data_IF_957621073059
#
_entry.id   IF_957621073059
#
_cell.length_a   1.000
_cell.length_b   1.000
_cell.length_c   1.000
_cell.angle_alpha   90.00
_cell.angle_beta   90.00
_cell.angle_gamma   90.00
#
_symmetry.space_group_name_H-M   'P 1'
#
loop_
_entity.id
_entity.type
_entity.pdbx_description
1 polymer ?
#
# COMPACT_ATOMS: atom_id res chain seq x y z
N UNK A 1 -7.25 12.82 15.24
CA UNK A 1 -7.00 13.62 13.86
C UNK A 1 -5.37 13.23 13.47
N UNK A 2 -5.21 12.88 12.45
CA UNK A 2 -4.38 12.01 11.63
C UNK A 2 -4.00 12.34 10.40
N UNK A 3 -2.18 12.14 10.10
CA UNK A 3 -2.02 12.06 8.91
C UNK A 3 -2.41 10.94 7.69
N UNK A 4 -1.97 10.74 6.47
CA UNK A 4 -2.48 9.38 5.76
C UNK A 4 -1.46 8.15 6.33
N UNK A 5 -0.08 8.43 6.63
CA UNK A 5 1.43 8.26 6.74
C UNK A 5 1.12 7.34 8.23
N UNK A 6 0.31 7.93 8.92
CA UNK A 6 0.22 6.83 10.54
C UNK A 6 -1.26 6.08 10.36
N UNK A 7 -2.09 6.69 9.83
CA UNK A 7 -3.37 5.55 9.54
C UNK A 7 -2.49 4.49 9.03
N UNK A 8 -1.86 5.03 8.04
CA UNK A 8 -1.53 3.53 7.26
C UNK A 8 -0.29 2.86 7.86
N UNK A 9 0.45 3.18 8.92
CA UNK A 9 0.59 2.25 9.89
C UNK A 9 -0.17 2.11 10.85
N UNK A 10 -1.00 2.66 11.28
CA UNK A 10 -1.87 1.74 12.15
C UNK A 10 -2.72 0.87 11.09
N UNK A 11 -3.04 1.11 9.94
CA UNK A 11 -3.59 0.05 8.99
C UNK A 11 -3.08 -1.10 9.19
N UNK A 12 -1.81 -1.06 8.87
CA UNK A 12 -0.28 -1.89 9.29
C UNK A 12 -0.38 -2.96 9.84
N UNK A 13 -0.98 -2.54 11.61
CA UNK A 13 -0.88 -3.06 13.23
C UNK A 13 -1.85 -4.08 12.69
N UNK A 14 -3.03 -4.33 11.59
CA UNK A 14 -3.90 -5.12 11.50
C UNK A 14 -3.43 -6.09 10.38
N UNK A 15 -2.50 -6.16 9.50
CA UNK A 15 -1.71 -6.67 9.03
C UNK A 15 -0.80 -7.96 9.69
N UNK A 16 -0.01 -7.03 10.65
CA UNK A 16 0.75 -7.79 11.30
C UNK A 16 0.02 -8.09 12.67
N UNK A 17 -0.91 -8.93 12.42
CA UNK A 17 -1.88 -9.74 13.49
C UNK A 17 -2.06 -9.23 14.96
N UNK A 18 -2.07 -7.81 14.95
CA UNK A 18 -2.36 -6.64 15.85
C UNK A 18 -0.75 -6.19 16.34
N UNK A 19 0.13 -6.08 16.14
CA UNK A 19 1.64 -5.87 16.53
C UNK A 19 1.90 -4.59 16.03
N UNK A 20 3.35 -4.18 16.28
CA UNK A 20 3.65 -3.34 15.36
C UNK A 20 5.18 -2.85 16.04
N UNK A 21 6.42 -3.38 15.59
CA UNK A 21 7.65 -3.36 16.69
C UNK A 21 7.88 -4.09 17.49
N UNK A 22 7.73 -3.43 18.82
CA UNK A 22 7.82 -3.99 19.90
C UNK A 22 6.68 -3.74 20.66
N UNK A 23 5.43 -3.42 20.22
CA UNK A 23 4.20 -3.36 20.97
C UNK A 23 3.26 -3.84 20.67
N UNK A 24 2.79 -4.57 21.39
CA UNK A 24 1.36 -5.18 21.12
C UNK A 24 -0.01 -4.83 21.33
N UNK A 25 -0.70 -4.39 20.59
CA UNK A 25 -2.39 -3.53 20.54
C UNK A 25 -3.19 -4.64 20.75
N UNK A 26 -3.16 -5.29 19.80
CA UNK A 26 -4.56 -6.48 19.40
C UNK A 26 -4.13 -7.75 19.44
N UNK A 27 -5.02 -8.62 20.09
CA UNK A 27 -4.38 -9.93 19.96
C UNK A 27 -5.22 -10.62 18.29
N UNK A 28 -4.72 -11.26 17.76
CA UNK A 28 -4.74 -12.00 16.35
C UNK A 28 -6.37 -12.50 15.95
N UNK A 29 -7.00 -13.38 17.13
CA UNK A 29 -8.41 -13.58 16.90
C UNK A 29 -9.08 -12.12 17.13
N UNK A 30 -9.08 -11.68 18.16
CA UNK A 30 -9.94 -9.72 17.98
C UNK A 30 -9.84 -9.43 16.50
N UNK A 31 -8.53 -9.36 16.03
CA UNK A 31 -8.32 -8.65 14.39
C UNK A 31 -9.40 -10.06 13.31
N UNK A 32 -9.04 -10.75 13.62
CA UNK A 32 -9.89 -11.89 12.72
C UNK A 32 -11.69 -11.96 12.92
N UNK A 33 -11.96 -11.79 14.55
CA UNK A 33 -13.08 -11.61 14.80
C UNK A 33 -13.79 -10.62 14.08
N UNK A 34 -12.78 -9.20 14.34
CA UNK A 34 -13.41 -7.85 13.86
C UNK A 34 -13.65 -7.70 12.21
N UNK A 35 -12.40 -8.16 11.59
CA UNK A 35 -12.36 -8.35 10.07
C UNK A 35 -13.08 -10.05 8.73
N UNK A 36 -13.80 -10.80 10.09
CA UNK A 36 -14.45 -11.43 8.92
C UNK A 36 -15.65 -11.61 8.84
N UNK A 37 -16.00 -12.04 7.56
CA UNK A 37 -17.11 -12.10 6.91
C UNK A 37 -18.21 -11.77 7.92
N UNK A 38 -19.56 -11.00 7.84
CA UNK A 38 -20.82 -11.44 8.54
C UNK A 38 -21.52 -12.52 8.05
N UNK A 39 -22.05 -13.51 8.55
CA UNK A 39 -22.61 -14.64 7.81
C UNK A 39 -24.00 -14.17 6.95
N UNK A 40 -24.17 -12.85 7.52
CA UNK A 40 -25.64 -12.50 6.64
C UNK A 40 -24.79 -11.47 5.50
N UNK A 41 -24.12 -11.32 4.81
CA UNK A 41 -23.41 -10.18 4.30
C UNK A 41 -22.03 -10.34 4.15
N UNK A 42 -21.66 -10.93 2.84
CA UNK A 42 -20.07 -10.62 2.81
C UNK A 42 -19.56 -9.72 2.37
N UNK A 43 -20.40 -8.51 2.82
CA UNK A 43 -19.63 -7.03 2.29
C UNK A 43 -19.29 -5.99 3.87
N UNK A 44 -19.55 -7.02 4.76
CA UNK A 44 -19.76 -6.35 6.11
C UNK A 44 -18.45 -7.34 7.42
N UNK A 45 -17.76 -6.36 7.84
CA UNK A 45 -17.25 -7.22 9.36
C UNK A 45 -17.41 -6.34 10.50
N UNK A 46 -17.13 -6.54 11.50
CA UNK A 46 -17.79 -5.92 12.66
C UNK A 46 -17.07 -4.44 13.07
N UNK A 47 -17.73 -3.00 12.43
CA UNK A 47 -17.29 -2.00 11.91
C UNK A 47 -16.26 -1.29 10.69
N UNK A 48 -16.29 -2.70 9.91
CA UNK A 48 -15.75 -2.67 9.01
C UNK A 48 -16.89 -3.32 7.65
N UNK A 49 -16.25 -2.53 6.29
CA UNK A 49 -16.26 -2.67 4.55
C UNK A 49 -15.99 -3.45 4.79
N UNK A 50 -16.15 -4.49 3.91
CA UNK A 50 -15.23 -5.69 3.28
C UNK A 50 -15.78 -5.51 1.78
N UNK A 51 -14.70 -5.88 1.00
CA UNK A 51 -14.54 -6.06 -0.37
C UNK A 51 -15.92 -7.26 -0.88
N UNK A 52 -15.37 -8.72 -0.28
CA UNK A 52 -16.14 -9.51 -0.67
C UNK A 52 -16.02 -10.28 -1.98
N UNK A 53 -17.62 -11.15 -2.07
CA UNK A 53 -17.88 -10.81 -3.83
C UNK A 53 -17.80 -9.91 -4.78
N UNK A 54 -16.73 -9.05 -4.92
CA UNK A 54 -16.92 -7.90 -5.41
C UNK A 54 -18.46 -7.34 -5.35
N UNK A 55 -17.99 -7.00 -4.15
CA UNK A 55 -19.65 -6.18 -3.61
C UNK A 55 -19.50 -4.92 -3.38
N UNK A 56 -17.90 -4.60 -3.62
CA UNK A 56 -17.45 -3.05 -3.03
C UNK A 56 -16.44 -3.05 -3.98
N UNK A 57 -16.54 -2.90 -5.20
CA UNK A 57 -15.26 -2.50 -6.44
C UNK A 57 -15.40 -1.36 -6.26
N UNK A 58 -16.28 -0.51 -6.29
CA UNK A 58 -16.25 1.52 -6.66
C UNK A 58 -15.70 1.59 -4.51
N UNK A 59 -15.26 1.18 -4.38
CA UNK A 59 -14.58 1.89 -3.26
C UNK A 59 -13.01 0.79 -2.92
N UNK A 60 -13.08 -0.30 -3.29
CA UNK A 60 -11.53 -0.89 -3.08
C UNK A 60 -11.34 -1.46 -4.54
N UNK A 61 -11.74 -0.96 -5.70
CA UNK A 61 -11.08 -1.82 -6.86
C UNK A 61 -11.70 -2.92 -7.41
N UNK A 62 -11.65 -3.36 -8.41
CA UNK A 62 -12.00 -4.50 -9.53
C UNK A 62 -10.74 -5.78 -9.09
N UNK A 63 -9.55 -5.24 -8.51
CA UNK A 63 -8.22 -5.82 -8.43
C UNK A 63 -8.65 -6.69 -6.67
N UNK A 64 -9.09 -5.81 -5.88
CA UNK A 64 -8.73 -6.23 -4.84
C UNK A 64 -9.53 -7.50 -4.12
N UNK A 65 -8.76 -8.33 -3.23
CA UNK A 65 -9.31 -9.47 -2.83
C UNK A 65 -10.47 -9.75 -2.08
N UNK A 66 -11.27 -10.58 -2.17
CA UNK A 66 -12.43 -11.25 -1.92
C UNK A 66 -12.60 -10.37 -0.01
N UNK A 67 -11.35 -10.78 0.49
CA UNK A 67 -10.89 -10.44 1.84
C UNK A 67 -10.20 -8.92 2.11
N UNK A 68 -10.29 -8.00 0.99
CA UNK A 68 -9.83 -6.72 1.37
C UNK A 68 -11.25 -6.30 2.68
N UNK A 69 -10.63 -5.04 3.50
CA UNK A 69 -11.38 -4.65 4.11
C UNK A 69 -10.97 -2.93 4.29
N UNK A 70 -11.65 -2.33 5.03
CA UNK A 70 -11.65 -0.79 5.10
C UNK A 70 -12.82 -0.31 5.07
N UNK A 71 -12.98 1.42 4.96
CA UNK A 71 -13.89 2.18 5.46
C UNK A 71 -13.67 3.21 5.00
N UNK A 72 -14.96 4.33 4.33
CA UNK A 72 -14.62 5.52 3.66
C UNK A 72 -15.06 6.23 4.41
N UNK A 73 -14.40 7.55 4.41
CA UNK A 73 -15.59 8.80 4.95
C UNK A 73 -15.79 9.75 4.48
N UNK A 74 -17.36 10.36 4.95
CA UNK A 74 -17.97 11.60 4.04
C UNK A 74 -17.01 12.81 3.63
N UNK A 75 -15.94 12.98 3.84
CA UNK A 75 -14.89 13.86 3.32
C UNK A 75 -13.99 13.39 2.13
N UNK A 76 -14.34 12.11 1.85
CA UNK A 76 -13.57 11.40 0.88
C UNK A 76 -12.48 10.87 1.43
N UNK A 77 -12.35 10.33 2.31
CA UNK A 77 -11.29 9.62 3.05
C UNK A 77 -11.58 8.10 2.65
N UNK A 78 -10.43 7.21 2.39
CA UNK A 78 -10.23 5.96 2.18
C UNK A 78 -9.36 5.31 2.69
N UNK A 79 -9.62 4.29 3.40
CA UNK A 79 -8.60 3.03 3.81
C UNK A 79 -9.11 1.65 3.15
N UNK A 80 -8.23 1.23 2.32
CA UNK A 80 -8.25 -0.28 2.09
C UNK A 80 -6.91 -0.92 3.08
N UNK A 81 -7.60 -2.34 3.45
CA UNK A 81 -6.03 -3.34 3.55
C UNK A 81 -6.34 -4.80 3.24
N UNK A 82 -5.64 -4.82 2.20
CA UNK A 82 -5.40 -6.17 2.03
C UNK A 82 -4.67 -7.17 2.33
N UNK A 83 -5.19 -8.42 3.02
CA UNK A 83 -4.70 -9.33 4.00
C UNK A 83 -3.56 -10.23 2.46
N UNK A 84 -4.36 -10.52 1.39
CA UNK A 84 -3.85 -11.13 0.40
C UNK A 84 -2.48 -10.97 -0.13
N UNK A 85 -2.60 -9.30 -0.50
CA UNK A 85 -1.72 -8.42 -1.31
C UNK A 85 -1.16 -8.31 -0.55
N UNK A 86 -1.40 -7.78 0.65
CA UNK A 86 0.08 -7.48 1.98
C UNK A 86 -0.19 -5.77 1.58
N UNK A 87 -1.33 -5.22 1.20
CA UNK A 87 -1.56 -3.83 0.91
C UNK A 87 -2.40 -2.82 2.09
N UNK A 88 -1.70 -1.71 2.10
CA UNK A 88 -2.38 -0.70 2.97
C UNK A 88 -2.67 0.16 1.48
N UNK A 89 -3.78 1.57 1.49
CA UNK A 89 -3.75 2.33 0.78
C UNK A 89 -4.86 2.79 1.59
N UNK A 90 -4.35 4.01 2.21
CA UNK A 90 -4.80 5.27 2.78
C UNK A 90 -4.58 6.89 2.13
N UNK A 91 -5.88 6.80 1.60
CA UNK A 91 -6.40 8.27 0.29
C UNK A 91 -6.78 9.03 1.58
N UNK A 92 -6.74 10.21 2.08
CA UNK A 92 -7.48 11.09 2.62
C UNK A 92 -7.20 12.43 1.97
N UNK A 93 -8.95 12.30 1.41
CA UNK A 93 -9.32 14.05 1.19
C UNK A 93 -9.68 14.87 1.64
N UNK A 94 -10.12 16.04 1.61
CA UNK A 94 -10.95 17.01 1.84
C UNK A 94 -11.92 17.68 0.80
N UNK A 95 -12.47 16.74 -0.19
CA UNK A 95 -13.51 16.89 -1.48
C UNK A 95 -14.58 18.00 -1.18
N UNK A 96 -15.00 17.88 0.11
CA UNK A 96 -16.47 18.61 0.80
C UNK A 96 -15.72 20.03 0.94
N UNK A 97 -14.44 20.41 0.97
CA UNK A 97 -14.02 21.94 1.21
C UNK A 97 -14.06 22.77 0.17
N UNK A 98 -14.73 22.13 -1.16
CA UNK A 98 -15.10 23.25 -1.90
C UNK A 98 -16.55 23.48 -2.26
N UNK A 99 -16.44 24.71 -3.04
CA UNK A 99 -18.23 25.07 -2.99
C UNK A 99 -18.84 24.35 -3.32
N UNK A 100 -20.54 24.21 -2.79
CA UNK A 100 -21.61 23.54 -3.08
C UNK A 100 -22.07 24.14 -4.56
N UNK A 101 -22.32 23.07 -5.55
CA UNK A 101 -22.61 23.63 -6.67
C UNK A 101 -23.52 23.80 -6.77
N UNK A 102 -24.88 23.39 -6.71
CA UNK A 102 -25.93 24.36 -6.54
C UNK A 102 -26.76 23.81 -5.07
N UNK A 103 -26.95 24.48 -3.88
CA UNK A 103 -27.22 24.51 -2.67
C UNK A 103 -29.07 24.35 -2.93
N UNK A 104 -29.64 25.04 -3.51
CA UNK A 104 -31.22 24.78 -3.41
C UNK A 104 -31.22 23.63 -4.34
N UNK A 105 -31.18 22.79 -5.50
CA UNK A 105 -30.69 21.35 -6.03
C UNK A 105 -30.42 20.53 -4.89
N UNK A 106 -29.24 20.62 -4.77
CA UNK A 106 -28.18 19.59 -3.50
C UNK A 106 -27.46 20.27 -2.28
N UNK A 107 -27.65 20.37 -1.23
CA UNK A 107 -26.87 21.20 -0.22
C UNK A 107 -25.53 20.20 -0.35
N UNK A 108 -25.27 18.81 -0.31
CA UNK A 108 -24.18 17.80 -0.51
C UNK A 108 -24.13 17.55 -1.71
N UNK A 109 -23.61 18.23 -3.09
CA UNK A 109 -22.97 18.03 -3.82
C UNK A 109 -22.35 19.58 -3.85
N UNK A 110 -21.23 18.84 -3.52
CA UNK A 110 -19.78 19.76 -3.75
C UNK A 110 -19.07 19.15 -4.90
N UNK A 111 -18.40 20.64 -5.63
CA UNK A 111 -17.74 20.83 -6.76
C UNK A 111 -16.46 19.50 -6.52
N UNK A 112 -16.04 19.87 -5.44
CA UNK A 112 -14.58 18.53 -5.45
C UNK A 112 -15.15 16.91 -6.22
N UNK A 113 -16.86 17.00 -5.81
CA UNK A 113 -17.34 15.32 -5.40
C UNK A 113 -17.17 15.03 -7.25
N UNK A 114 -16.30 16.17 -8.08
CA UNK A 114 -16.77 15.65 -9.79
C UNK A 114 -15.31 15.06 -9.91
N UNK A 115 -14.50 15.39 -9.10
CA UNK A 115 -12.80 15.10 -9.56
C UNK A 115 -13.19 13.64 -9.59
N UNK A 116 -11.79 12.88 -10.23
CA UNK A 116 -11.74 11.34 -10.31
C UNK A 116 -10.79 10.84 -8.68
N UNK A 117 -10.51 11.69 -7.97
CA UNK A 117 -9.81 11.53 -7.10
C UNK A 117 -10.71 11.35 -5.74
N UNK A 118 -11.76 12.15 -5.84
CA UNK A 118 -12.99 11.68 -5.08
C UNK A 118 -13.39 10.46 -5.26
N UNK A 119 -13.60 10.18 -6.68
CA UNK A 119 -14.37 8.50 -6.66
C UNK A 119 -14.12 7.52 -6.08
N UNK A 120 -13.56 7.53 -5.05
CA UNK A 120 -12.29 6.45 -3.93
C UNK A 120 -11.41 5.42 -4.98
N UNK A 121 -12.72 4.71 -5.41
CA UNK A 121 -12.13 2.95 -6.11
C UNK A 121 -10.88 3.78 -7.23
N UNK A 122 -10.56 4.86 -8.11
CA UNK A 122 -9.62 4.72 -8.79
C UNK A 122 -8.52 5.08 -8.56
N UNK A 123 -8.61 5.34 -7.04
CA UNK A 123 -7.06 5.15 -6.45
C UNK A 123 -6.23 3.91 -6.36
N UNK A 124 -7.21 2.82 -5.28
CA UNK A 124 -6.84 1.48 -5.35
C UNK A 124 -6.39 0.62 -6.74
N UNK A 125 -7.46 1.07 -7.48
CA UNK A 125 -7.26 0.41 -8.42
C UNK A 125 -5.93 0.69 -9.20
N UNK A 126 -5.61 2.08 -9.34
CA UNK A 126 -4.05 2.32 -10.30
C UNK A 126 -2.95 1.80 -9.08
N UNK A 127 -2.96 1.36 -8.05
CA UNK A 127 -2.28 1.27 -7.04
C UNK A 127 -2.27 -0.31 -7.19
N UNK A 128 -3.54 -1.13 -7.77
CA UNK A 128 -3.32 -2.91 -7.96
C UNK A 128 -2.79 -2.52 -9.44
N UNK A 129 -2.92 -1.91 -10.00
CA UNK A 129 -2.57 -1.54 -11.50
C UNK A 129 -1.32 -2.20 -11.62
N UNK A 130 -0.41 -1.18 -10.51
CA UNK A 130 0.64 -0.93 -10.37
C UNK A 130 1.97 -2.59 -10.14
N UNK A 131 0.97 -3.38 -9.46
CA UNK A 131 1.09 -4.54 -8.69
C UNK A 131 1.32 -5.45 -9.88
N UNK A 132 0.06 -5.63 -10.49
CA UNK A 132 -0.81 -6.68 -11.12
C UNK A 132 -0.28 -6.50 -12.92
N UNK A 133 0.02 -5.44 -13.15
CA UNK A 133 0.20 -4.90 -15.01
C UNK A 133 1.11 -4.01 -14.98
N UNK A 134 2.48 -4.19 -15.02
CA UNK A 134 3.84 -3.41 -15.35
C UNK A 134 3.42 -3.35 -17.02
N UNK A 135 2.25 -3.39 -17.71
CA UNK A 135 2.01 -2.95 -18.99
C UNK A 135 1.79 -1.33 -19.31
N UNK A 136 2.34 -0.71 -19.31
CA UNK A 136 2.62 1.08 -20.07
C UNK A 136 1.36 1.25 -20.56
N UNK A 137 0.91 0.28 -21.55
CA UNK A 137 0.60 0.83 -22.72
C UNK A 137 -1.13 0.26 -22.68
N UNK A 138 -1.57 -0.38 -21.75
CA UNK A 138 -2.98 -1.03 -21.11
C UNK A 138 -3.39 0.33 -20.26
N UNK A 139 -2.47 0.52 -19.56
CA UNK A 139 -2.87 1.73 -18.61
C UNK A 139 -2.84 2.90 -19.03
N UNK A 140 -2.39 3.20 -20.65
CA UNK A 140 -2.60 4.40 -21.59
C UNK A 140 -4.15 4.24 -21.97
N UNK A 141 -3.96 3.32 -22.29
CA UNK A 141 -5.55 2.67 -22.52
C UNK A 141 -6.81 2.81 -21.97
N UNK A 142 -6.52 2.61 -20.68
CA UNK A 142 -7.66 2.64 -19.58
C UNK A 142 -7.69 4.36 -19.17
N UNK A 143 -6.43 4.88 -19.39
CA UNK A 143 -6.60 6.75 -19.29
C UNK A 143 -7.48 7.34 -20.21
N UNK A 144 -7.08 6.79 -21.52
CA UNK A 144 -8.13 7.35 -22.66
C UNK A 144 -9.78 6.94 -22.27
N UNK A 145 -9.57 5.96 -21.92
CA UNK A 145 -11.18 5.45 -22.13
C UNK A 145 -12.17 6.21 -20.54
N UNK A 146 -10.84 6.61 -19.46
CA UNK A 146 -11.32 7.50 -19.01
C UNK A 146 -11.65 8.67 -18.99
N UNK A 147 -11.48 9.41 -19.66
CA UNK A 147 -11.53 10.56 -20.55
C UNK A 147 -12.93 10.64 -21.36
N UNK A 148 -12.94 9.48 -21.97
CA UNK A 148 -14.69 9.26 -22.80
C UNK A 148 -15.77 9.06 -21.81
N UNK A 149 -15.38 8.14 -21.15
CA UNK A 149 -16.33 7.65 -19.73
C UNK A 149 -16.69 9.06 -19.24
N UNK A 150 -15.88 10.16 -18.55
CA UNK A 150 -15.91 11.61 -18.14
C UNK A 150 -16.87 12.22 -18.80
N UNK A 151 -16.22 12.25 -19.91
CA UNK A 151 -17.15 13.32 -21.18
C UNK A 151 -18.61 12.61 -21.21
N UNK A 152 -19.00 11.45 -21.13
CA UNK A 152 -20.27 11.15 -21.19
C UNK A 152 -21.18 11.35 -19.75
N UNK A 153 -20.57 12.17 -18.87
CA UNK A 153 -21.49 12.61 -17.22
C UNK A 153 -21.85 14.08 -17.82
N UNK A 154 -20.90 14.38 -18.81
CA UNK A 154 -21.13 15.96 -18.81
C UNK A 154 -22.42 15.92 -19.87
N UNK A 155 -23.28 17.53 -19.16
CA UNK A 155 -24.63 17.87 -19.69
C UNK A 155 -24.74 19.10 -19.22
N UNK A 156 -24.58 19.54 -20.27
CA UNK A 156 -24.57 21.60 -20.32
C UNK A 156 -25.62 22.29 -19.37
N UNK A 157 -27.28 21.25 -19.28
CA UNK A 157 -28.12 21.78 -18.74
C UNK A 157 -28.22 21.41 -17.62
N UNK A 158 -27.66 20.77 -17.05
CA UNK A 158 -27.29 20.12 -15.59
C UNK A 158 -26.75 21.00 -14.93
N UNK A 159 -27.14 21.61 -13.65
CA UNK A 159 -26.62 22.13 -12.81
C UNK A 159 -25.09 21.86 -12.18
N UNK A 160 -25.07 20.10 -12.49
CA UNK A 160 -23.49 19.73 -12.06
C UNK A 160 -22.79 19.95 -13.70
N UNK A 161 -23.02 20.20 -14.81
CA UNK A 161 -22.35 20.16 -15.90
C UNK A 161 -20.83 20.66 -15.98
N UNK A 162 -20.91 22.26 -15.07
CA UNK A 162 -19.88 23.27 -15.29
C UNK A 162 -18.59 21.84 -14.09
N UNK A 163 -18.97 21.28 -13.11
CA UNK A 163 -18.16 20.66 -11.78
C UNK A 163 -17.37 19.44 -13.33
N UNK A 164 -18.57 19.06 -13.77
CA UNK A 164 -18.22 17.46 -14.63
C UNK A 164 -17.70 18.35 -15.69
N UNK A 165 -16.99 19.02 -16.37
CA UNK A 165 -16.58 19.53 -17.49
C UNK A 165 -14.98 20.04 -17.00
N UNK A 166 -14.72 20.24 -15.88
CA UNK A 166 -13.84 21.17 -14.99
C UNK A 166 -12.93 19.62 -14.43
N UNK A 167 -13.90 18.45 -14.63
CA UNK A 167 -13.46 17.08 -13.74
C UNK A 167 -13.08 16.41 -15.04
N UNK A 168 -13.80 16.49 -16.40
CA UNK A 168 -13.25 16.18 -17.85
C UNK A 168 -11.83 16.95 -18.04
N UNK A 169 -11.64 18.02 -18.20
CA UNK A 169 -10.07 18.52 -18.39
C UNK A 169 -9.13 18.10 -17.45
N UNK A 170 -9.47 18.43 -16.14
CA UNK A 170 -8.38 17.21 -15.40
C UNK A 170 -8.32 16.03 -15.93
N UNK A 171 -9.03 14.83 -16.34
CA UNK A 171 -8.29 13.78 -17.09
C UNK A 171 -8.16 13.94 -18.19
N UNK A 172 -8.08 14.87 -18.94
CA UNK A 172 -7.53 15.22 -20.58
C UNK A 172 -6.09 15.78 -20.22
N UNK A 173 -5.72 16.45 -19.39
CA UNK A 173 -4.45 17.12 -19.30
C UNK A 173 -3.52 15.86 -18.69
N UNK A 174 -4.33 14.86 -17.87
CA UNK A 174 -3.87 14.06 -17.14
C UNK A 174 -2.81 12.88 -18.48
N UNK A 175 -4.18 12.91 -19.41
CA UNK A 175 -4.05 12.14 -20.63
C UNK A 175 -2.28 13.05 -21.63
N UNK A 176 -2.58 14.23 -21.55
CA UNK A 176 -1.44 15.31 -22.45
C UNK A 176 0.01 15.15 -21.53
N UNK A 177 -0.12 15.25 -20.05
CA UNK A 177 1.36 15.12 -19.36
C UNK A 177 2.01 13.64 -19.78
N UNK A 178 0.65 12.65 -19.95
CA UNK A 178 1.21 11.58 -19.65
C UNK A 178 2.01 11.01 -21.28
N UNK A 179 1.21 12.08 -22.02
CA UNK A 179 2.29 11.52 -23.34
C UNK A 179 3.61 12.39 -23.20
N UNK A 180 3.64 13.63 -22.57
CA UNK A 180 5.15 14.65 -22.19
C UNK A 180 5.70 13.64 -21.99
N UNK A 181 5.82 12.93 -20.49
CA UNK A 181 6.55 12.00 -20.31
C UNK A 181 6.67 10.93 -20.77
N UNK A 182 6.02 9.98 -21.58
CA UNK A 182 6.17 8.93 -21.78
C UNK A 182 7.16 8.87 -23.66
N UNK A 183 6.56 10.26 -24.07
CA UNK A 183 6.81 10.74 -25.62
C UNK A 183 6.63 9.48 -26.46
N UNK A 184 5.99 8.60 -26.55
CA UNK A 184 5.66 7.13 -27.24
C UNK A 184 4.66 7.39 -28.34
N UNK A 185 4.77 7.63 -29.78
CA UNK A 185 3.39 7.56 -30.61
C UNK A 185 2.24 7.35 -30.14
N UNK A 186 1.76 6.35 -29.45
CA UNK A 186 0.76 5.54 -29.15
C UNK A 186 -0.05 6.51 -28.14
N UNK A 187 0.58 7.04 -26.84
CA UNK A 187 0.32 7.74 -26.25
C UNK A 187 -0.11 8.98 -26.25
N UNK A 188 1.15 9.84 -27.70
CA UNK A 188 0.53 10.91 -28.19
C UNK A 188 -0.92 11.06 -28.67
N UNK A 189 -0.88 9.61 -29.52
CA UNK A 189 -2.13 9.68 -30.24
C UNK A 189 -3.42 9.70 -29.66
N UNK A 190 -3.05 9.45 -28.16
CA UNK A 190 -4.61 9.46 -27.19
C UNK A 190 -4.62 10.22 -26.68
N UNK A 191 -3.58 11.29 -26.51
CA UNK A 191 -3.71 12.67 -25.87
C UNK A 191 -4.59 13.53 -27.27
N UNK A 192 -4.28 13.36 -28.78
CA UNK A 192 -4.69 14.25 -29.55
C UNK A 192 -6.11 13.87 -29.93
N UNK A 193 -6.45 12.30 -29.65
CA UNK A 193 -8.04 11.99 -29.56
C UNK A 193 -8.76 12.24 -28.06
N UNK A 194 -7.74 12.84 -26.84
CA UNK A 194 -8.81 13.23 -25.63
C UNK A 194 -9.12 14.56 -25.72
N UNK A 195 -8.43 15.54 -26.28
CA UNK A 195 -8.11 16.97 -26.48
C UNK A 195 -9.73 17.05 -27.79
N UNK A 196 -9.80 16.35 -28.82
CA UNK A 196 -10.21 16.26 -29.74
C UNK A 196 -12.07 16.03 -29.47
N UNK A 197 -12.07 14.61 -28.37
CA UNK A 197 -13.31 14.52 -27.97
C UNK A 197 -14.04 15.78 -26.88
N UNK A 198 -13.34 16.34 -26.21
CA UNK A 198 -13.61 17.50 -25.02
C UNK A 198 -13.63 18.91 -25.85
N UNK A 199 -13.15 19.13 -27.23
CA UNK A 199 -13.68 19.74 -28.19
C UNK A 199 -14.70 19.70 -28.90
N UNK A 200 -15.57 18.80 -28.99
CA UNK A 200 -16.66 18.40 -29.60
C UNK A 200 -17.96 18.87 -28.45
N UNK A 201 -17.49 19.58 -27.26
CA UNK A 201 -18.38 19.68 -26.16
C UNK A 201 -18.37 20.92 -25.21
N UNK A 202 -17.07 21.21 -25.40
CA UNK A 202 -16.91 22.68 -24.89
C UNK A 202 -16.25 23.92 -25.85
N UNK A 203 -17.15 25.18 -25.78
CA UNK A 203 -17.50 25.94 -27.03
C UNK A 203 -15.99 27.21 -26.43
N UNK A 204 -15.57 26.84 -25.27
CA UNK A 204 -14.26 27.51 -24.93
C UNK A 204 -13.21 26.89 -25.26
N UNK A 205 -12.60 27.53 -26.37
CA UNK A 205 -11.44 27.01 -26.93
C UNK A 205 -9.97 27.65 -26.42
N UNK A 206 -9.72 28.31 -24.64
CA UNK A 206 -8.75 28.64 -24.72
C UNK A 206 -8.06 27.40 -23.61
N UNK A 207 -8.33 26.55 -22.68
CA UNK A 207 -7.77 25.56 -22.51
C UNK A 207 -7.65 24.71 -23.44
N UNK A 208 -8.52 24.34 -24.46
CA UNK A 208 -8.05 23.48 -26.00
C UNK A 208 -6.95 23.53 -26.25
N UNK A 209 -6.85 24.75 -26.69
CA UNK A 209 -5.46 25.48 -27.19
C UNK A 209 -4.42 25.33 -26.51
N UNK A 210 -4.10 25.78 -25.67
CA UNK A 210 -3.08 25.27 -24.71
C UNK A 210 -2.75 23.86 -24.46
N UNK A 211 -3.50 23.10 -24.34
CA UNK A 211 -3.53 21.24 -24.22
C UNK A 211 -2.79 21.04 -25.49
N UNK A 212 -3.47 21.03 -26.62
CA UNK A 212 -3.09 21.12 -27.96
C UNK A 212 -1.63 21.30 -28.26
N UNK A 213 -0.95 22.79 -28.17
CA UNK A 213 -0.21 23.53 -28.14
C UNK A 213 1.04 22.76 -27.47
N UNK A 214 0.99 21.64 -26.05
CA UNK A 214 1.80 20.98 -25.51
C UNK A 214 1.84 19.97 -25.96
N UNK A 215 0.69 19.25 -26.60
CA UNK A 215 1.23 18.10 -27.30
C UNK A 215 2.09 18.43 -28.77
N UNK A 216 1.57 19.35 -29.10
CA UNK A 216 2.46 19.47 -30.63
C UNK A 216 3.92 19.48 -30.53
N UNK A 217 4.19 19.84 -29.37
CA UNK A 217 5.47 20.21 -28.98
C UNK A 217 6.26 19.00 -28.54
N UNK A 218 5.59 17.98 -28.49
CA UNK A 218 6.26 16.46 -28.17
C UNK A 218 6.69 15.60 -29.02
N UNK A 219 8.29 15.76 -29.11
CA UNK A 219 8.89 14.45 -29.88
C UNK A 219 9.00 12.97 -29.58
N UNK A 220 8.53 12.36 -30.66
CA UNK A 220 8.52 10.70 -30.00
C UNK A 220 10.15 10.30 -30.10
N UNK A 221 10.26 9.36 -29.25
CA UNK A 221 11.27 8.67 -29.00
C UNK A 221 11.32 7.33 -29.46
N UNK A 222 11.91 6.48 -29.52
CA UNK A 222 12.17 4.91 -29.49
C UNK A 222 13.13 4.18 -28.17
N UNK A 223 12.29 3.27 -27.81
CA UNK A 223 12.64 2.92 -26.11
C UNK A 223 14.32 2.00 -26.16
N UNK A 224 14.86 2.23 -24.76
CA UNK A 224 15.70 1.08 -24.37
C UNK A 224 16.47 1.51 -23.38
N UNK A 225 15.91 -0.12 -22.16
CA UNK A 225 16.37 0.72 -21.08
C UNK A 225 17.56 1.05 -20.08
N UNK A 226 17.21 1.63 -18.70
CA UNK A 226 18.60 1.85 -18.33
C UNK A 226 18.34 1.11 -16.74
N UNK A 227 19.98 0.95 -16.13
CA UNK A 227 20.46 0.24 -15.33
C UNK A 227 20.61 0.86 -13.66
N UNK A 228 20.57 0.70 -12.27
CA UNK A 228 19.97 1.20 -11.16
C UNK A 228 21.26 -0.19 -9.91
N UNK A 229 22.88 0.21 -9.69
CA UNK A 229 23.76 -0.08 -9.23
C UNK A 229 23.79 0.92 -8.19
N UNK A 230 23.99 0.94 -6.64
CA UNK A 230 24.69 1.23 -5.47
C UNK A 230 24.09 2.23 -4.20
N UNK A 231 23.97 1.54 -3.20
CA UNK A 231 23.86 2.20 -1.87
C UNK A 231 24.40 0.71 -0.52
N UNK A 232 25.65 0.86 0.39
CA UNK A 232 25.68 0.51 1.53
C UNK A 232 25.68 1.05 2.97
N UNK A 233 25.52 0.52 3.92
CA UNK A 233 25.31 0.58 5.65
C UNK A 233 26.10 0.16 6.59
N UNK A 234 25.95 0.71 7.74
CA UNK A 234 26.68 0.83 9.13
C UNK A 234 26.30 -0.22 10.16
N UNK A 235 26.75 -0.71 11.26
CA UNK A 235 26.45 -1.09 12.39
C UNK A 235 26.05 -0.46 14.08
N UNK A 236 25.28 -0.75 15.16
CA UNK A 236 24.77 -0.21 15.99
C UNK A 236 24.86 -0.94 17.01
N UNK A 237 24.87 -0.92 18.81
CA UNK A 237 25.81 -1.16 20.00
C UNK A 237 24.79 -1.76 20.76
N UNK A 238 23.40 -1.97 20.84
CA UNK A 238 23.59 -3.01 21.80
C UNK A 238 21.25 -3.62 21.23
N UNK A 239 20.56 -4.11 21.98
CA UNK A 239 19.47 -4.80 22.39
C UNK A 239 18.53 -3.72 22.88
N UNK A 240 17.38 -3.80 22.24
CA UNK A 240 16.44 -2.93 22.95
C UNK A 240 15.28 -3.86 23.68
N UNK A 241 14.63 -3.13 24.78
CA UNK A 241 13.82 -3.69 25.40
C UNK A 241 12.31 -3.97 24.85
N UNK A 242 11.37 -4.86 24.51
CA UNK A 242 10.15 -4.90 24.03
C UNK A 242 8.91 -6.04 23.82
N UNK A 243 7.98 -6.02 23.41
CA UNK A 243 6.98 -6.83 23.38
C UNK A 243 7.23 -7.60 21.91
N UNK A 244 7.05 -8.97 21.99
CA UNK A 244 7.34 -9.77 20.47
C UNK A 244 6.30 -10.42 20.53
N UNK A 245 6.11 -10.90 19.08
CA UNK A 245 5.14 -11.53 18.26
C UNK A 245 5.36 -13.29 18.82
N UNK A 246 6.60 -13.65 19.10
CA UNK A 246 6.98 -14.91 19.91
C UNK A 246 7.83 -15.23 20.83
N UNK A 247 8.06 -15.01 21.80
CA UNK A 247 9.36 -15.54 22.77
C UNK A 247 8.93 -16.47 23.21
N UNK A 248 10.02 -17.61 22.19
CA UNK A 248 9.73 -18.98 22.28
C UNK A 248 10.95 -19.99 22.54
N UNK A 249 11.32 -20.82 22.99
CA UNK A 249 12.49 -21.86 23.17
C UNK A 249 12.56 -22.98 22.85
N UNK A 250 13.38 -23.45 21.93
CA UNK A 250 13.45 -25.11 21.35
C UNK A 250 14.52 -25.87 22.62
N UNK A 251 14.33 -27.21 22.08
CA UNK A 251 12.60 -28.20 21.69
C UNK A 251 11.69 -28.27 22.43
N UNK A 252 10.91 -26.98 22.59
CA UNK A 252 9.49 -27.08 23.26
C UNK A 252 8.68 -25.59 22.98
N UNK A 253 8.76 -25.27 21.21
CA UNK A 253 7.87 -23.83 20.80
C UNK A 253 6.60 -23.25 21.28
N UNK A 254 6.17 -24.57 21.76
CA UNK A 254 4.81 -24.57 22.15
C UNK A 254 4.09 -25.08 24.03
N UNK A 255 5.14 -24.67 24.66
CA UNK A 255 5.61 -25.21 25.92
C UNK A 255 5.05 -26.49 26.53
N UNK A 256 4.54 -27.43 25.42
CA UNK A 256 4.19 -28.81 25.42
C UNK A 256 5.00 -29.55 24.46
N UNK A 257 5.26 -30.69 25.06
CA UNK A 257 6.67 -32.00 24.00
C UNK A 257 5.84 -33.28 23.95
N UNK A 258 5.24 -33.36 22.83
CA UNK A 258 4.76 -34.48 22.10
C UNK A 258 5.20 -35.67 21.19
N UNK A 259 4.75 -36.62 21.00
CA UNK A 259 5.71 -37.97 20.10
C UNK A 259 5.43 -37.56 18.71
N UNK A 260 4.89 -36.51 18.09
CA UNK A 260 4.85 -35.60 17.15
C UNK A 260 6.31 -34.96 16.71
N UNK A 261 7.47 -35.47 16.95
CA UNK A 261 8.66 -34.83 17.14
C UNK A 261 9.02 -34.08 16.25
N UNK A 262 8.83 -33.95 15.26
CA UNK A 262 9.10 -32.67 14.16
C UNK A 262 8.91 -31.26 14.15
N UNK A 263 7.74 -31.21 14.90
CA UNK A 263 6.74 -29.63 15.32
C UNK A 263 7.42 -29.20 16.46
N UNK A 264 8.33 -30.32 17.63
CA UNK A 264 8.76 -29.02 18.87
C UNK A 264 9.61 -28.15 18.43
N UNK A 265 10.42 -28.34 16.64
CA UNK A 265 11.60 -28.13 16.45
C UNK A 265 11.43 -26.57 15.18
N UNK A 266 9.72 -26.49 15.32
CA UNK A 266 9.78 -25.34 14.19
C UNK A 266 8.81 -24.39 14.70
N UNK A 267 8.88 -23.10 14.55
CA UNK A 267 8.00 -22.05 14.45
C UNK A 267 7.29 -21.17 13.17
N UNK A 268 6.18 -21.30 13.08
CA UNK A 268 5.75 -19.89 11.73
C UNK A 268 5.46 -18.99 12.32
N UNK A 269 5.96 -17.54 11.95
CA UNK A 269 5.43 -16.36 12.01
C UNK A 269 5.83 -15.12 10.81
N UNK A 270 5.15 -14.25 10.92
CA UNK A 270 5.02 -13.14 9.88
C UNK A 270 5.89 -12.00 9.79
N UNK A 271 6.36 -12.04 8.12
CA UNK A 271 7.62 -11.19 8.11
C UNK A 271 7.59 -11.06 6.61
N UNK A 272 8.29 -9.56 6.51
CA UNK A 272 8.87 -9.33 4.25
C UNK A 272 9.94 -9.23 3.84
N UNK A 273 10.13 -9.59 3.09
CA UNK A 273 11.25 -9.62 2.23
C UNK A 273 12.03 -8.35 2.43
N UNK A 274 13.23 -8.47 2.40
CA UNK A 274 14.32 -7.59 2.58
C UNK A 274 14.01 -6.55 3.74
N UNK A 275 13.56 -6.91 4.94
CA UNK A 275 13.45 -6.97 6.36
C UNK A 275 13.48 -7.98 7.57
N UNK A 276 13.68 -7.80 8.49
CA UNK A 276 13.39 -8.53 9.71
C UNK A 276 14.47 -8.95 10.52
N UNK A 277 14.31 -8.80 11.77
CA UNK A 277 15.08 -9.49 12.80
C UNK A 277 14.80 -10.12 14.08
N UNK A 278 15.79 -11.33 14.24
CA UNK A 278 15.41 -12.42 15.48
C UNK A 278 16.34 -12.04 16.65
N UNK A 279 15.83 -12.34 17.56
CA UNK A 279 16.76 -12.26 19.30
C UNK A 279 16.92 -13.56 19.67
N UNK A 280 18.14 -14.12 19.09
CA UNK A 280 18.15 -15.49 19.30
C UNK A 280 19.71 -15.62 20.60
N UNK A 281 19.12 -16.16 21.77
CA UNK A 281 20.35 -16.82 22.94
C UNK A 281 19.72 -18.34 22.91
N UNK A 282 21.32 -19.11 22.79
CA UNK A 282 21.81 -19.86 23.61
C UNK A 282 21.81 -19.99 25.11
N UNK A 283 20.87 -20.86 25.29
CA UNK A 283 20.89 -21.16 26.81
C UNK A 283 22.23 -21.79 27.32
N UNK A 284 23.02 -21.18 28.89
CA UNK A 284 24.16 -21.46 29.00
C UNK A 284 24.20 -22.97 29.23
N UNK A 285 24.98 -23.34 28.80
CA UNK A 285 25.53 -25.10 28.72
C UNK A 285 25.27 -25.47 27.16
N UNK A 286 25.02 -24.97 26.41
CA UNK A 286 24.84 -24.87 24.93
C UNK A 286 26.24 -24.80 24.21
N UNK A 287 26.47 -25.98 23.60
CA UNK A 287 27.10 -25.80 23.27
C UNK A 287 27.76 -26.02 20.98
N UNK A 288 26.53 -26.49 20.63
CA UNK A 288 26.04 -26.17 19.65
C UNK A 288 24.74 -26.22 18.91
N UNK A 289 24.08 -25.79 18.16
CA UNK A 289 22.68 -26.04 17.34
C UNK A 289 23.09 -25.91 16.12
N UNK A 290 21.94 -26.11 15.42
CA UNK A 290 21.31 -25.74 13.53
C UNK A 290 20.30 -25.11 13.97
N UNK A 291 20.45 -23.97 13.16
CA UNK A 291 19.37 -22.84 13.10
C UNK A 291 18.90 -22.50 11.52
N UNK A 292 17.85 -23.02 10.90
CA UNK A 292 17.48 -22.51 9.37
C UNK A 292 16.22 -21.29 9.65
N UNK A 293 16.18 -20.32 8.76
CA UNK A 293 15.43 -19.51 8.49
C UNK A 293 14.61 -19.63 7.19
N UNK A 294 13.96 -20.20 6.66
CA UNK A 294 13.03 -20.08 5.30
C UNK A 294 13.85 -21.87 4.66
N UNK A 295 14.53 -22.82 5.50
CA UNK A 295 15.73 -23.61 4.80
C UNK A 295 16.39 -23.02 4.69
N UNK A 296 17.10 -21.80 4.80
CA UNK A 296 18.71 -21.49 5.25
C UNK A 296 19.08 -21.91 6.49
N UNK A 297 20.26 -22.22 6.07
CA UNK A 297 21.21 -22.80 7.61
C UNK A 297 22.18 -21.10 7.71
N UNK A 298 21.91 -20.81 9.28
CA UNK A 298 22.82 -19.75 9.47
C UNK A 298 24.53 -20.65 10.98
N UNK A 299 24.95 -19.72 10.37
CA UNK A 299 26.41 -20.06 11.26
C UNK A 299 25.47 -19.46 12.83
N UNK A 300 26.19 -20.96 13.85
CA UNK A 300 25.66 -20.60 14.80
C UNK A 300 26.47 -20.63 15.92
N UNK A 301 27.90 -20.16 15.32
CA UNK A 301 29.32 -21.06 16.28
C UNK A 301 29.14 -19.51 17.06
N UNK A 302 29.13 -18.13 16.96
CA UNK A 302 29.13 -17.39 17.78
C UNK A 302 28.40 -17.32 19.12
N UNK A 303 27.29 -17.67 18.48
CA UNK A 303 25.90 -17.94 19.30
C UNK A 303 26.25 -18.79 20.14
N UNK A 304 26.72 -19.86 20.29
CA UNK A 304 26.93 -21.04 21.23
C UNK A 304 28.03 -20.98 22.37
N UNK A 305 29.15 -20.06 21.35
CA UNK A 305 29.98 -20.06 21.97
C UNK A 305 30.11 -18.83 23.35
N UNK A 306 28.97 -18.02 22.89
CA UNK A 306 29.09 -17.10 24.00
C UNK A 306 27.49 -17.47 24.83
N UNK A 307 26.88 -18.81 24.81
CA UNK A 307 25.73 -19.17 25.97
C UNK A 307 25.67 -17.99 27.06
N UNK A 308 24.26 -17.98 26.75
CA UNK A 308 23.98 -16.95 28.22
C UNK A 308 23.84 -15.45 27.43
N UNK A 309 24.07 -15.10 26.12
CA UNK A 309 23.64 -13.64 25.62
C UNK A 309 22.90 -14.07 24.72
N UNK A 310 22.47 -13.01 24.54
CA UNK A 310 21.26 -12.75 23.18
C UNK A 310 22.13 -12.05 21.83
N UNK A 311 21.75 -12.20 20.68
CA UNK A 311 22.54 -11.91 19.49
C UNK A 311 21.35 -11.19 18.64
N UNK A 312 21.52 -10.25 17.48
CA UNK A 312 20.35 -9.99 16.74
C UNK A 312 20.86 -10.39 15.29
N UNK A 313 19.97 -11.28 14.77
CA UNK A 313 20.30 -11.81 13.35
C UNK A 313 19.04 -11.04 12.66
N UNK A 314 19.67 -10.53 11.63
CA UNK A 314 19.18 -9.80 10.41
C UNK A 314 18.73 -11.03 9.80
N UNK A 315 17.66 -11.38 9.52
CA UNK A 315 17.13 -12.40 8.36
C UNK A 315 16.84 -11.92 7.28
N UNK A 316 16.92 -10.78 6.69
CA UNK A 316 16.13 -9.92 5.64
C UNK A 316 16.55 -10.77 4.19
N UNK A 317 17.34 -10.91 4.11
CA UNK A 317 17.83 -11.63 3.03
C UNK A 317 17.26 -12.88 2.55
N UNK A 318 16.92 -13.56 3.58
CA UNK A 318 16.22 -14.91 2.94
C UNK A 318 14.46 -14.72 4.00
N UNK A 319 14.39 -13.64 4.23
CA UNK A 319 12.98 -13.62 4.68
C UNK A 319 11.98 -13.52 3.32
N UNK A 320 10.90 -14.61 3.51
CA UNK A 320 9.36 -13.92 2.59
C UNK A 320 8.22 -13.20 2.78
N UNK A 321 7.72 -12.99 1.85
CA UNK A 321 6.51 -12.20 2.12
C UNK A 321 5.29 -12.58 3.18
N UNK A 322 4.81 -11.99 3.94
CA UNK A 322 3.92 -12.74 4.80
C UNK A 322 4.37 -14.22 6.07
N UNK A 323 4.05 -15.25 5.58
CA UNK A 323 4.42 -16.64 6.00
C UNK A 323 6.13 -16.94 6.16
N UNK A 324 6.94 -17.11 7.38
CA UNK A 324 8.24 -17.25 7.65
C UNK A 324 7.97 -18.44 8.59
N UNK A 325 9.48 -19.20 8.50
CA UNK A 325 9.39 -20.08 8.86
C UNK A 325 10.86 -20.55 10.24
N UNK A 326 11.01 -20.39 11.29
CA UNK A 326 12.58 -21.20 11.75
C UNK A 326 12.52 -22.33 12.41
N UNK A 327 13.52 -22.98 12.18
CA UNK A 327 13.44 -24.20 12.31
C UNK A 327 14.89 -24.56 13.27
N UNK A 328 14.67 -25.13 14.92
CA UNK A 328 15.91 -25.00 15.89
C UNK A 328 16.31 -26.61 15.51
N UNK A 329 17.50 -27.03 15.13
CA UNK A 329 17.76 -28.36 15.56
C UNK A 329 19.13 -28.77 15.92
N UNK A 330 19.60 -29.93 16.47
CA UNK A 330 20.74 -30.55 16.72
C UNK A 330 21.60 -29.73 18.45
N UNK A 331 20.70 -29.70 19.02
CA UNK A 331 21.16 -29.05 20.21
C UNK A 331 21.79 -29.61 21.08
N UNK A 332 22.85 -29.51 21.27
CA UNK A 332 24.17 -30.35 22.23
C UNK A 332 24.42 -29.31 23.14
N UNK A 333 24.72 -29.87 24.29
CA UNK A 333 24.91 -31.37 24.77
C UNK A 333 23.03 -32.30 24.69
N UNK A 334 22.94 -32.76 24.06
CA UNK A 334 21.64 -33.68 24.56
C UNK A 334 20.96 -33.94 25.52
N UNK A 335 21.40 -33.22 26.73
CA UNK A 335 21.10 -33.60 27.78
C UNK A 335 19.80 -32.79 28.62
N UNK A 336 18.99 -33.53 28.90
CA UNK A 336 17.35 -33.34 29.48
C UNK A 336 17.50 -32.17 31.06
N UNK A 337 18.39 -31.66 31.64
CA UNK A 337 18.34 -30.88 32.19
C UNK A 337 18.41 -29.44 31.55
N UNK A 338 18.55 -29.18 30.48
CA UNK A 338 18.63 -27.45 29.65
C UNK A 338 17.27 -27.65 29.40
N UNK A 339 16.28 -26.97 29.91
CA UNK A 339 14.99 -26.66 29.39
C UNK A 339 15.14 -25.26 28.38
N UNK A 340 14.50 -25.87 27.26
CA UNK A 340 15.03 -24.68 26.17
C UNK A 340 16.45 -24.38 25.54
N UNK A 341 17.11 -25.00 25.03
CA UNK A 341 18.29 -24.96 24.49
C UNK A 341 18.53 -23.65 23.99
N UNK A 342 17.87 -23.11 22.89
CA UNK A 342 17.65 -21.93 21.81
C UNK A 342 16.69 -21.23 22.49
N UNK A 343 16.46 -20.01 22.72
CA UNK A 343 15.45 -19.06 22.97
C UNK A 343 15.63 -17.73 21.92
N UNK A 344 14.16 -17.74 20.96
CA UNK A 344 13.71 -16.99 20.03
C UNK A 344 13.29 -15.68 19.81
N UNK A 345 13.45 -14.55 20.49
CA UNK A 345 12.43 -13.44 20.45
C UNK A 345 12.24 -13.06 18.77
N UNK A 346 10.81 -12.90 18.34
CA UNK A 346 10.60 -12.55 17.16
C UNK A 346 9.57 -11.11 17.35
N UNK A 347 10.41 -10.08 16.94
CA UNK A 347 9.17 -8.60 16.51
C UNK A 347 8.19 -9.25 15.54
N UNK A 348 7.70 -7.78 16.17
CA UNK A 348 6.40 -7.73 15.03
C UNK A 348 7.18 -7.09 13.79
N UNK A 349 6.64 -7.00 12.53
CA UNK A 349 7.25 -6.37 11.65
C UNK A 349 7.05 -4.46 11.80
N UNK A 350 7.39 -3.84 11.06
CA UNK A 350 7.70 -1.88 11.14
C UNK A 350 7.61 -2.03 9.70
N UNK A 351 7.11 -0.68 9.47
CA UNK A 351 6.89 -0.50 8.40
C UNK A 351 8.34 0.46 7.76
N UNK A 352 9.15 -0.04 7.35
CA UNK A 352 10.13 0.60 6.62
C UNK A 352 9.81 2.12 5.44
N UNK A 353 10.34 2.72 5.27
CA UNK A 353 10.61 3.68 3.92
C UNK A 353 11.19 2.91 2.66
N UNK A 354 10.56 2.76 1.43
CA UNK A 354 11.25 2.16 0.64
C UNK A 354 11.01 2.52 -1.19
N UNK A 355 11.14 2.12 -2.10
CA UNK A 355 10.38 1.89 -3.33
C UNK A 355 9.93 1.37 -4.25
N UNK A 356 8.82 1.57 -5.00
CA UNK A 356 7.78 0.89 -5.85
C UNK A 356 8.32 -0.52 -6.45
N UNK A 357 9.62 -0.01 -6.53
CA UNK A 357 10.60 -1.34 -7.06
C UNK A 357 10.90 -1.93 -6.18
N UNK A 358 11.44 -1.83 -4.95
CA UNK A 358 11.65 -2.49 -4.25
C UNK A 358 10.64 -4.14 -3.47
N UNK A 359 9.54 -3.64 -3.89
CA UNK A 359 8.25 -4.32 -3.73
C UNK A 359 7.84 -5.08 -5.15
N UNK A 360 8.07 -4.68 -6.08
CA UNK A 360 7.82 -5.14 -7.51
C UNK A 360 6.61 -4.60 -8.00
N UNK A 361 6.62 -3.13 -7.19
CA UNK A 361 5.21 -2.35 -8.20
C UNK A 361 6.05 -1.52 -9.05
N UNK A 362 4.97 -0.81 -9.95
CA UNK A 362 5.29 -0.48 -11.43
C UNK A 362 5.40 1.33 -11.14
N UNK A 363 6.69 1.93 -10.80
CA UNK A 363 6.90 3.22 -10.48
C UNK A 363 5.95 4.36 -11.17
N UNK A 364 6.17 3.91 -12.69
CA UNK A 364 5.40 5.01 -13.55
C UNK A 364 4.05 5.06 -13.47
N UNK A 365 3.13 3.81 -12.97
CA UNK A 365 2.03 3.98 -12.52
C UNK A 365 1.81 4.52 -11.15
N UNK A 366 2.73 4.72 -10.04
CA UNK A 366 2.50 5.04 -9.25
C UNK A 366 2.49 6.83 -9.37
N UNK A 367 3.74 7.04 -10.21
CA UNK A 367 3.74 8.69 -11.24
C UNK A 367 2.56 9.37 -11.20
N UNK A 368 1.85 7.73 -12.49
CA UNK A 368 -0.18 8.58 -12.91
C UNK A 368 -0.60 9.11 -11.80
N UNK A 369 -0.89 8.58 -11.16
CA UNK A 369 -1.53 8.93 -9.54
C UNK A 369 -0.85 10.57 -9.55
N UNK A 370 -0.07 10.39 -9.09
CA UNK A 370 0.72 12.11 -9.21
C UNK A 370 0.01 12.90 -10.20
N UNK A 371 0.32 12.89 -11.24
CA UNK A 371 0.06 13.54 -12.36
C UNK A 371 -1.76 13.80 -12.36
N UNK A 372 -2.41 12.65 -11.49
CA UNK A 372 -3.99 12.81 -11.52
C UNK A 372 -4.59 13.51 -10.55
N UNK A 373 -4.28 13.28 -9.68
CA UNK A 373 -4.12 14.52 -8.14
C UNK A 373 -3.62 15.63 -8.44
N UNK A 374 -2.30 15.98 -9.32
CA UNK A 374 -2.40 17.09 -9.35
C UNK A 374 -3.13 17.87 -10.27
N UNK A 375 -3.69 17.34 -11.11
CA UNK A 375 -4.10 17.91 -12.17
C UNK A 375 -5.58 17.83 -11.81
N UNK A 376 -6.34 17.15 -10.43
CA UNK A 376 -7.55 17.28 -10.52
C UNK A 376 -7.87 18.35 -9.45
N UNK A 377 -6.29 19.20 -9.02
CA UNK A 377 -6.11 20.13 -7.75
C UNK A 377 -5.73 21.73 -8.71
N UNK A 378 -4.97 21.11 -9.92
CA UNK A 378 -5.29 22.18 -10.87
C UNK A 378 -6.98 22.93 -10.83
N UNK A 379 -7.87 21.77 -11.35
CA UNK A 379 -9.15 22.13 -12.02
C UNK A 379 -9.79 22.63 -10.93
N UNK A 380 -9.68 22.23 -10.08
CA UNK A 380 -10.66 22.73 -8.56
C UNK A 380 -10.49 22.17 -7.54
N UNK A 381 -9.71 20.71 -7.87
CA UNK A 381 -9.83 19.87 -6.66
C UNK A 381 -9.38 20.28 -5.57
N UNK A 382 -9.58 19.75 -4.29
CA UNK A 382 -8.75 20.89 -2.90
C UNK A 382 -7.38 20.51 -2.99
N UNK A 383 -7.71 19.03 -1.93
CA UNK A 383 -6.37 18.04 -1.68
C UNK A 383 -6.61 16.98 -1.41
N UNK A 384 -5.31 16.06 -1.32
CA UNK A 384 -5.72 15.10 -0.97
C UNK A 384 -3.83 14.66 -0.01
N UNK A 385 -3.82 13.55 0.54
CA UNK A 385 -2.42 12.86 1.11
C UNK A 385 -2.86 11.28 0.46
N UNK A 386 -2.04 10.73 -0.07
CA UNK A 386 -2.05 9.13 -0.10
C UNK A 386 -0.76 8.84 0.51
N UNK A 387 -1.12 7.37 1.41
CA UNK A 387 -0.14 6.72 1.63
C UNK A 387 -0.16 5.37 1.26
N UNK A 388 0.93 4.34 0.62
CA UNK A 388 0.77 3.13 -0.14
C UNK A 388 1.78 1.87 1.06
N UNK A 389 1.32 0.98 1.33
CA UNK A 389 2.16 0.31 1.67
C UNK A 389 1.86 -1.07 1.20
N UNK A 390 3.02 -1.61 1.00
CA UNK A 390 2.68 -2.91 -0.15
C UNK A 390 3.84 -3.57 0.83
N UNK A 391 3.96 -4.84 1.38
CA UNK A 391 5.06 -6.18 2.23
C UNK A 391 5.71 -5.37 3.01
N UNK A 392 4.83 -4.64 3.84
CA UNK A 392 5.27 -3.95 5.12
C UNK A 392 6.63 -2.59 4.67
N UNK A 393 6.77 -1.79 3.09
CA UNK A 393 7.05 -0.82 2.82
C UNK A 393 6.64 -0.21 2.62
N UNK A 394 6.59 1.31 2.87
CA UNK A 394 5.60 2.29 2.25
C UNK A 394 6.31 2.97 1.15
N UNK A 395 5.98 2.65 -0.01
CA UNK A 395 6.48 2.98 -1.02
C UNK A 395 5.57 4.33 -1.88
N UNK A 396 4.31 4.88 -0.97
CA UNK A 396 4.52 6.34 -1.12
C UNK A 396 3.79 6.93 -0.34
N UNK A 397 4.17 8.05 0.06
CA UNK A 397 3.77 9.13 0.77
C UNK A 397 3.32 10.31 0.53
N UNK A 398 2.69 11.09 0.17
CA UNK A 398 2.46 12.02 -0.90
C UNK A 398 1.22 13.17 -0.18
N UNK A 399 1.50 14.20 -0.89
CA UNK A 399 0.61 15.20 -0.26
C UNK A 399 0.64 16.24 -1.01
N UNK A 400 -0.42 16.68 -1.56
CA UNK A 400 -1.39 17.59 -2.54
C UNK A 400 -2.35 18.94 -2.26
N UNK A 401 -2.10 19.58 -3.55
CA UNK A 401 -3.18 20.85 -3.10
C UNK A 401 -2.48 21.44 -2.21
N UNK A 402 -4.25 22.40 -1.22
CA UNK A 402 -4.07 23.46 -0.66
C UNK A 402 -4.01 22.99 1.02
N UNK A 403 -2.79 23.78 1.80
CA UNK A 403 -2.84 23.26 3.48
C UNK A 403 -4.09 23.57 4.09
N UNK A 404 -4.66 24.93 3.57
CA UNK A 404 -6.47 25.35 3.59
C UNK A 404 -6.75 25.80 2.66
N UNK A 405 -7.71 25.46 2.66
CA UNK A 405 -9.02 25.74 1.65
C UNK A 405 -10.32 26.62 1.82
N UNK A 406 -10.44 27.06 3.30
CA UNK A 406 -10.96 27.95 3.85
C UNK A 406 -10.70 28.94 3.15
N UNK A 407 -11.93 30.09 2.92
CA UNK A 407 -12.20 31.74 2.89
C UNK A 407 -12.93 31.82 4.45
N UNK A 408 -12.30 33.11 4.55
CA UNK A 408 -12.48 33.83 5.68
C UNK A 408 -14.13 34.23 5.47
N UNK A 409 -15.02 34.18 4.66
CA UNK A 409 -16.03 34.55 4.34
C UNK A 409 -16.96 33.07 4.03
N UNK A 410 -17.00 32.11 4.49
CA UNK A 410 -17.08 30.87 4.05
C UNK A 410 -17.17 30.32 2.79
#
# INVERSE_FOLDING_TARGET
>A
FANASDLAKLAQVMLNDGGYGNNKFFNKNTIEEFTKRKSSSPTWGLGWWRQGDNGRVWYFGTQASSNTYGHQGWTGTLTVIDPESNLVVVLLTNKINSPVIDNTKNANTFFGNKFTTATLGTIPTLVYESIEHGNKEAIDANLKTMVTEKLKLYNPSNYQGEAVLKAAYSVVDTMVTRAEERKVKSTIDYAYEAIEEISKVDTDKTIINELKARVDSIKAIDEAERDLSNISTEKLSEVPDADWQADISFPDCLNRVDDTLIVNNMYTFNGYENQGKLYIKAEPGVTSARIFINGFEMDTSEICNNSGSTFVVDYSKVANNGRNTIQVTNIEPNNTAIKGGISVKIPYPEVIEGSADSVGMNQNTLDLIDTLINNDVKYGFTSAQLAVIKDGVMVKNSAYGKTNSYNQDG
#
